data_IF_159556771271
#
_entry.id   IF_159556771271
#
_cell.length_a   1.000
_cell.length_b   1.000
_cell.length_c   1.000
_cell.angle_alpha   90.00
_cell.angle_beta   90.00
_cell.angle_gamma   90.00
#
_symmetry.space_group_name_H-M   'P 1'
#
loop_
_entity.id
_entity.type
_entity.pdbx_description
1 polymer ?
#
# COMPACT_ATOMS: atom_id res chain seq x y z
N UNK A 1 -10.86 26.31 -4.26
CA UNK A 1 -12.48 25.57 -4.91
C UNK A 1 -13.33 25.74 -3.66
N UNK A 2 -13.17 25.16 -2.35
CA UNK A 2 -13.94 25.63 -1.04
C UNK A 2 -15.06 25.46 -0.97
N UNK A 3 -15.25 24.21 -1.24
CA UNK A 3 -17.03 23.73 -1.65
C UNK A 3 -17.28 23.04 -0.56
N UNK A 4 -18.20 22.83 0.14
CA UNK A 4 -18.60 21.82 1.16
C UNK A 4 -18.59 20.42 1.12
N UNK A 5 -18.22 20.08 -0.30
CA UNK A 5 -17.96 18.70 -0.58
C UNK A 5 -16.32 18.60 -0.05
N UNK A 6 -15.44 19.61 -0.99
CA UNK A 6 -13.89 19.25 -0.62
C UNK A 6 -13.92 19.34 0.97
N UNK A 7 -14.46 20.08 1.95
CA UNK A 7 -13.94 20.35 3.54
C UNK A 7 -14.51 19.38 3.76
N UNK A 8 -15.25 18.78 2.91
CA UNK A 8 -15.93 17.21 3.90
C UNK A 8 -14.62 16.01 3.51
N UNK A 9 -14.39 15.89 2.52
CA UNK A 9 -13.52 14.88 2.33
C UNK A 9 -11.83 15.27 2.38
N UNK A 10 -12.02 16.51 2.33
CA UNK A 10 -10.56 17.29 3.55
C UNK A 10 -10.53 16.56 5.12
N UNK A 11 -11.64 16.38 5.52
CA UNK A 11 -11.63 15.69 6.93
C UNK A 11 -11.71 14.33 6.90
N UNK A 12 -11.95 13.45 6.27
CA UNK A 12 -11.96 12.18 5.61
C UNK A 12 -10.00 11.90 5.54
N UNK A 13 -9.37 12.51 4.56
CA UNK A 13 -8.15 12.34 4.36
C UNK A 13 -7.16 12.89 5.46
N UNK A 14 -7.60 13.55 6.49
CA UNK A 14 -7.07 14.33 7.89
C UNK A 14 -7.36 13.30 8.77
N UNK A 15 -7.93 12.10 8.51
CA UNK A 15 -7.58 10.87 9.52
C UNK A 15 -6.46 10.24 9.63
N UNK A 16 -6.06 9.80 11.43
CA UNK A 16 -4.69 8.95 11.37
C UNK A 16 -5.05 7.91 10.45
N UNK A 17 -3.94 7.82 9.57
CA UNK A 17 -3.25 6.70 8.74
C UNK A 17 -2.11 6.24 8.91
N UNK A 18 -1.60 5.42 9.38
CA UNK A 18 -0.45 4.65 9.54
C UNK A 18 -0.16 3.07 8.76
N UNK A 19 0.46 3.25 7.93
CA UNK A 19 0.68 2.20 7.44
C UNK A 19 2.11 1.83 6.50
N UNK A 20 2.60 1.05 6.36
CA UNK A 20 3.99 0.56 5.71
C UNK A 20 3.96 1.41 4.02
N UNK A 21 5.02 1.94 4.04
CA UNK A 21 4.99 3.23 3.00
C UNK A 21 4.86 2.24 1.12
N UNK A 22 5.29 0.32 1.83
CA UNK A 22 5.26 -0.20 0.73
C UNK A 22 3.65 -0.49 0.36
N UNK A 23 2.63 -0.74 1.01
CA UNK A 23 1.50 -0.81 1.03
C UNK A 23 0.22 -0.18 0.66
N UNK A 24 0.63 1.43 1.54
CA UNK A 24 0.02 2.71 1.47
C UNK A 24 -0.76 3.00 -0.19
N UNK A 25 0.30 2.82 -0.90
CA UNK A 25 -0.25 2.65 -2.72
C UNK A 25 -1.25 1.70 -3.21
N UNK A 26 -1.45 0.69 -2.10
CA UNK A 26 -2.74 -0.18 -2.62
C UNK A 26 -4.22 0.84 -2.26
N UNK A 27 -4.12 1.03 -0.97
CA UNK A 27 -4.72 1.89 -0.22
C UNK A 27 -5.22 3.80 -0.69
N UNK A 28 -4.31 3.79 -1.48
CA UNK A 28 -4.18 4.78 -2.14
C UNK A 28 -5.17 4.70 -3.58
N UNK A 29 -4.75 3.80 -3.79
CA UNK A 29 -5.58 3.16 -5.39
C UNK A 29 -6.87 3.03 -5.10
N UNK A 30 -7.27 2.61 -3.94
CA UNK A 30 -8.85 1.66 -3.40
C UNK A 30 -9.78 3.75 -3.56
N UNK A 31 -9.10 4.04 -2.86
CA UNK A 31 -9.41 5.62 -2.57
C UNK A 31 -9.67 6.19 -3.56
N UNK A 32 -8.75 6.65 -4.66
CA UNK A 32 -8.59 7.05 -6.03
C UNK A 32 -10.10 6.54 -6.84
N UNK A 33 -9.79 5.31 -6.89
CA UNK A 33 -11.21 4.71 -7.24
C UNK A 33 -12.92 4.68 -7.03
N UNK A 34 -12.65 4.94 -5.39
CA UNK A 34 -14.25 4.80 -4.83
C UNK A 34 -14.13 6.64 -5.31
N UNK A 35 -13.64 7.67 -4.72
CA UNK A 35 -13.10 8.71 -5.31
C UNK A 35 -14.12 9.11 -7.08
N UNK A 36 -13.59 8.57 -7.30
CA UNK A 36 -13.87 8.62 -9.10
C UNK A 36 -15.20 8.44 -9.42
N UNK A 37 -16.06 7.30 -8.47
CA UNK A 37 -16.47 6.82 -8.97
C UNK A 37 -18.28 7.61 -8.41
N UNK A 38 -18.01 7.62 -6.71
CA UNK A 38 -19.44 8.14 -6.29
C UNK A 38 -19.13 9.57 -5.70
N UNK A 39 -17.70 10.07 -5.84
CA UNK A 39 -17.22 11.61 -5.13
C UNK A 39 -17.77 11.37 -3.40
N UNK A 40 -18.39 12.73 -2.98
CA UNK A 40 -18.22 12.59 -1.67
C UNK A 40 -18.79 11.70 -1.10
N UNK A 41 -20.47 10.57 -2.27
CA UNK A 41 -20.93 9.67 -1.75
C UNK A 41 -20.07 8.21 -1.06
N UNK A 42 -18.91 8.21 -1.20
CA UNK A 42 -17.80 7.64 -1.12
C UNK A 42 -16.90 7.29 0.33
N UNK A 43 -17.48 8.30 0.89
CA UNK A 43 -16.74 9.19 2.70
C UNK A 43 -16.42 7.73 3.38
N UNK A 44 -17.56 7.02 3.51
CA UNK A 44 -17.65 5.88 4.51
C UNK A 44 -16.90 4.44 3.99
N UNK A 45 -17.06 4.40 2.60
CA UNK A 45 -16.10 3.20 2.22
C UNK A 45 -14.73 3.76 2.06
N UNK A 46 -14.16 4.83 1.61
CA UNK A 46 -12.85 5.36 1.51
C UNK A 46 -12.29 5.17 3.12
N UNK A 47 -13.38 5.43 4.59
CA UNK A 47 -12.91 5.44 5.57
C UNK A 47 -12.57 4.31 6.24
N UNK A 48 -13.82 3.48 5.74
CA UNK A 48 -14.04 1.97 6.04
C UNK A 48 -12.80 1.04 5.63
N UNK A 49 -11.98 1.27 4.48
CA UNK A 49 -10.83 0.55 3.72
C UNK A 49 -9.77 1.18 4.51
N UNK A 50 -9.47 2.03 4.59
CA UNK A 50 -8.42 2.86 5.20
C UNK A 50 -8.17 2.23 6.61
N UNK A 51 -9.42 2.21 7.55
CA UNK A 51 -9.20 1.92 8.50
C UNK A 51 -9.20 0.32 8.87
N UNK A 52 -9.84 -0.20 8.45
CA UNK A 52 -9.60 -1.63 7.94
C UNK A 52 -8.42 -2.19 7.53
N UNK A 53 -7.47 -1.71 6.17
CA UNK A 53 -6.40 -2.38 6.09
C UNK A 53 -5.47 -1.64 6.85
N UNK A 54 -5.49 -0.24 7.33
CA UNK A 54 -3.73 0.10 8.03
C UNK A 54 -3.55 -0.61 9.06
N UNK A 55 -4.52 -1.86 9.42
CA UNK A 55 -4.13 -2.83 10.56
C UNK A 55 -3.20 -3.33 10.39
N UNK A 56 -3.66 -4.12 9.37
CA UNK A 56 -2.59 -5.56 8.83
C UNK A 56 -1.64 -5.26 8.05
N UNK A 57 -1.82 -4.48 6.97
CA UNK A 57 -0.44 -4.00 6.43
C UNK A 57 0.09 -3.45 6.91
N UNK A 58 0.16 -2.38 8.28
CA UNK A 58 1.59 -1.52 8.43
C UNK A 58 2.35 -2.92 8.97
N UNK A 59 2.02 -3.96 9.93
CA UNK A 59 3.08 -5.04 10.39
C UNK A 59 3.53 -5.40 8.89
N UNK A 60 2.43 -6.34 7.97
CA UNK A 60 3.02 -7.20 6.85
C UNK A 60 3.58 -6.38 6.06
N UNK A 61 3.96 -5.32 5.58
CA UNK A 61 4.60 -4.46 4.61
C UNK A 61 6.19 -3.86 5.23
N UNK A 62 6.19 -3.79 6.58
CA UNK A 62 7.77 -3.65 7.68
C UNK A 62 8.22 -5.26 7.67
N UNK A 63 7.37 -5.85 8.15
CA UNK A 63 7.99 -7.38 8.31
C UNK A 63 8.81 -7.58 6.39
N UNK A 64 8.16 -7.50 5.36
CA UNK A 64 8.51 -8.07 4.09
C UNK A 64 9.62 -6.98 3.81
N UNK A 65 9.03 -5.62 3.55
CA UNK A 65 10.24 -4.77 2.78
C UNK A 65 11.15 -4.05 3.93
N UNK A 66 10.46 -3.82 5.26
CA UNK A 66 11.38 -3.23 6.50
C UNK A 66 12.31 -4.46 6.96
N UNK A 67 12.56 -5.55 6.90
CA UNK A 67 13.27 -6.30 7.81
C UNK A 67 13.67 -7.80 6.19
N UNK A 68 12.87 -8.31 6.07
CA UNK A 68 12.90 -9.62 5.36
C UNK A 68 13.87 -9.60 4.44
N UNK A 69 13.67 -8.45 3.17
CA UNK A 69 14.23 -8.23 2.18
C UNK A 69 15.78 -7.49 2.34
N UNK A 70 15.49 -6.83 3.31
CA UNK A 70 17.03 -5.92 3.56
C UNK A 70 18.02 -7.39 4.04
N UNK A 71 17.45 -7.99 5.51
CA UNK A 71 17.99 -9.21 5.91
C UNK A 71 18.68 -10.00 4.45
N UNK A 72 17.92 -10.34 3.96
CA UNK A 72 18.34 -11.40 3.08
C UNK A 72 19.42 -11.05 1.92
N UNK A 73 18.90 -9.85 1.15
CA UNK A 73 19.47 -9.31 0.40
C UNK A 73 21.42 -8.26 1.21
N UNK A 74 20.99 -7.72 2.05
CA UNK A 74 22.01 -7.23 2.89
C UNK A 74 22.93 -8.42 3.20
N UNK A 75 23.08 -9.25 3.67
CA UNK A 75 23.45 -10.52 3.74
C UNK A 75 24.18 -11.15 2.63
N UNK A 76 23.66 -11.39 1.30
CA UNK A 76 24.83 -11.71 -0.23
C UNK A 76 25.12 -10.46 -0.01
N UNK A 77 24.71 -9.25 -0.32
CA UNK A 77 25.53 -7.96 -0.76
C UNK A 77 26.78 -8.30 0.55
N UNK A 78 26.69 -7.86 1.81
CA UNK A 78 27.96 -8.60 2.92
C UNK A 78 28.72 -9.74 2.05
N UNK A 79 28.44 -10.52 2.26
CA UNK A 79 29.29 -11.79 1.69
C UNK A 79 30.41 -11.73 0.63
N UNK A 80 29.39 -10.96 -0.59
CA UNK A 80 30.22 -10.49 -1.54
C UNK A 80 31.27 -9.15 -0.95
N UNK A 81 31.02 -8.70 -0.71
CA UNK A 81 32.15 -7.13 0.29
C UNK A 81 33.16 -7.93 0.86
N UNK A 82 33.00 -8.94 1.62
CA UNK A 82 33.89 -9.67 1.97
C UNK A 82 34.92 -10.29 1.66
N UNK A 83 34.09 -10.79 -0.40
CA UNK A 83 34.79 -11.33 -1.13
C UNK A 83 35.68 -10.47 -2.13
N UNK A 84 35.46 -8.81 -1.53
CA UNK A 84 36.35 -7.76 -2.67
C UNK A 84 36.25 -7.53 -3.83
N UNK A 85 34.51 -7.51 -3.59
CA UNK A 85 33.90 -7.31 -5.49
C UNK A 85 32.60 -6.56 -4.89
N UNK A 86 32.93 -5.32 -5.85
CA UNK A 86 31.64 -4.04 -5.88
C UNK A 86 30.49 -4.48 -6.13
N UNK A 87 29.92 -5.89 -6.32
CA UNK A 87 28.62 -6.10 -7.31
C UNK A 87 27.56 -6.43 -6.13
N UNK A 88 27.87 -5.93 -4.65
CA UNK A 88 26.97 -5.74 -3.73
C UNK A 88 26.17 -4.46 -3.99
N UNK A 89 26.58 -3.26 -4.13
CA UNK A 89 25.85 -1.96 -4.21
C UNK A 89 25.03 -1.87 -5.64
N UNK A 90 25.84 -2.82 -6.75
CA UNK A 90 24.82 -2.68 -7.95
C UNK A 90 23.74 -3.94 -7.33
N UNK A 91 23.34 -4.55 -7.07
CA UNK A 91 22.44 -5.78 -6.25
C UNK A 91 21.35 -4.78 -5.46
N UNK A 92 21.87 -3.98 -4.31
CA UNK A 92 21.35 -3.03 -4.06
C UNK A 92 20.33 -1.76 -4.43
N UNK A 93 21.03 -1.23 -6.10
CA UNK A 93 20.54 -0.91 -6.81
C UNK A 93 19.46 -1.31 -7.10
N UNK A 94 19.68 -2.57 -7.49
CA UNK A 94 18.57 -3.30 -8.53
C UNK A 94 17.47 -3.53 -7.28
N UNK A 95 17.63 -3.97 -6.15
CA UNK A 95 16.13 -3.85 -5.47
C UNK A 95 16.00 -2.79 -4.78
N UNK A 96 16.32 -1.39 -4.86
CA UNK A 96 15.72 -0.24 -5.00
C UNK A 96 14.89 0.15 -6.28
N UNK A 97 15.42 -0.21 -7.23
CA UNK A 97 14.63 -0.17 -8.36
C UNK A 97 13.43 -1.08 -8.39
N UNK A 98 13.20 -2.16 -8.22
CA UNK A 98 12.65 -3.03 -7.82
C UNK A 98 10.86 -2.69 -6.89
N UNK A 99 11.65 -1.98 -5.91
CA UNK A 99 10.59 -1.41 -4.83
C UNK A 99 10.06 -0.43 -5.66
N UNK A 100 10.70 0.59 -6.31
CA UNK A 100 9.57 1.38 -7.10
C UNK A 100 9.09 1.20 -8.46
N UNK A 101 9.15 0.00 -9.24
CA UNK A 101 8.60 -0.44 -10.19
C UNK A 101 7.21 -1.13 -9.29
N UNK A 102 7.52 -1.84 -8.22
CA UNK A 102 6.50 -2.73 -7.65
C UNK A 102 5.49 -1.99 -7.07
N UNK A 103 5.86 -0.48 -6.10
CA UNK A 103 4.91 0.71 -6.12
C UNK A 103 4.10 1.19 -7.15
N UNK A 104 4.57 1.39 -8.21
CA UNK A 104 3.83 2.01 -9.47
C UNK A 104 2.67 1.29 -9.99
N UNK A 105 3.47 -0.20 -10.24
CA UNK A 105 2.53 -1.02 -10.78
C UNK A 105 1.48 -1.92 -10.42
N UNK A 106 1.99 -1.74 -8.46
CA UNK A 106 0.80 -1.84 -7.14
C UNK A 106 -0.22 -0.48 -7.47
N UNK A 107 -0.10 0.18 -7.99
CA UNK A 107 -1.06 1.70 -7.81
C UNK A 107 -2.11 1.29 -8.70
N UNK A 108 -2.00 1.05 -9.86
CA UNK A 108 -2.35 0.65 -11.09
C UNK A 108 -2.95 -0.39 -11.07
N UNK A 109 -2.58 -1.41 -10.27
CA UNK A 109 -3.19 -2.68 -9.77
C UNK A 109 -4.49 -2.31 -8.79
N UNK A 110 -4.26 -1.71 -7.98
CA UNK A 110 -5.29 -1.07 -6.64
C UNK A 110 -5.92 -0.43 -7.50
N UNK A 111 -5.87 0.56 -8.22
CA UNK A 111 -7.02 1.45 -8.83
C UNK A 111 -8.08 0.34 -9.58
N UNK A 112 -7.14 -0.40 -10.34
CA UNK A 112 -8.10 -1.39 -10.94
C UNK A 112 -9.28 -2.25 -10.43
N UNK A 113 -8.44 -3.01 -9.56
CA UNK A 113 -9.45 -3.62 -7.93
C UNK A 113 -10.38 -2.52 -7.45
N UNK A 114 -10.11 -1.70 -7.28
CA UNK A 114 -10.76 -0.58 -6.57
C UNK A 114 -12.22 -0.45 -7.28
N UNK A 115 -12.28 -0.48 -8.44
CA UNK A 115 -13.17 -0.50 -9.34
C UNK A 115 -14.34 -1.68 -9.39
N UNK A 116 -13.71 -2.70 -9.12
CA UNK A 116 -14.27 -3.91 -8.78
C UNK A 116 -14.35 -4.11 -7.41
N UNK A 117 -14.25 -3.67 -6.58
CA UNK A 117 -14.28 -3.25 -5.19
C UNK A 117 -15.47 -2.83 -4.52
N UNK A 118 -16.18 -1.90 -5.16
CA UNK A 118 -17.05 -0.52 -5.55
C UNK A 118 -18.16 -1.70 -5.70
N UNK A 119 -17.97 -2.84 -6.91
CA UNK A 119 -19.50 -3.19 -6.73
C UNK A 119 -19.74 -4.42 -6.09
N UNK A 120 -18.83 -5.24 -5.19
CA UNK A 120 -18.88 -6.10 -4.40
C UNK A 120 -18.67 -5.63 -2.93
N UNK A 121 -18.54 -4.67 -2.66
CA UNK A 121 -17.80 -3.81 -1.50
C UNK A 121 -18.18 -4.09 0.09
N UNK A 122 -18.68 -5.09 0.23
CA UNK A 122 -18.98 -5.39 1.57
C UNK A 122 -18.66 -6.69 1.84
N UNK A 123 -18.74 -7.60 0.61
CA UNK A 123 -18.48 -9.24 0.73
C UNK A 123 -16.14 -8.89 0.74
N UNK A 124 -16.27 -8.55 -0.30
CA UNK A 124 -14.99 -7.95 -0.81
C UNK A 124 -13.84 -6.98 0.63
N UNK A 125 -14.95 -6.80 0.84
CA UNK A 125 -13.97 -5.63 2.36
C UNK A 125 -14.09 -6.56 3.86
N UNK A 126 -15.10 -7.57 3.40
CA UNK A 126 -15.01 -8.64 4.92
C UNK A 126 -13.75 -9.60 4.46
N UNK A 127 -14.01 -9.90 3.03
CA UNK A 127 -12.85 -11.44 2.74
C UNK A 127 -11.03 -10.69 2.83
N UNK A 128 -11.07 -9.46 2.39
CA UNK A 128 -10.02 -8.79 2.78
C UNK A 128 -9.18 -8.48 4.08
N UNK A 129 -9.99 -7.84 4.92
CA UNK A 129 -10.07 -8.06 6.35
C UNK A 129 -9.46 -9.26 6.66
N UNK A 130 -10.31 -10.14 6.69
CA UNK A 130 -10.21 -11.89 7.05
C UNK A 130 -8.70 -12.04 7.16
N UNK A 131 -8.78 -12.19 5.23
CA UNK A 131 -7.24 -12.67 4.80
C UNK A 131 -6.64 -12.35 5.41
N UNK A 132 -6.17 -10.49 5.72
CA UNK A 132 -4.96 -9.80 6.14
C UNK A 132 -4.90 -9.97 7.38
N UNK A 133 -5.87 -10.28 8.81
CA UNK A 133 -5.81 -10.64 10.15
C UNK A 133 -5.18 -12.06 10.23
N UNK A 134 -5.47 -12.92 9.36
CA UNK A 134 -5.12 -14.59 9.08
C UNK A 134 -3.82 -15.08 8.88
N UNK A 135 -2.87 -13.75 8.55
CA UNK A 135 -1.19 -14.00 8.36
C UNK A 135 -1.28 -13.05 9.36
#
# INVERSE_FOLDING_TARGET
DGTPDLKEMMKVHTQFFNTSPFFHTIIAGFDLAMEEKDGVGSKDAVNGIKTGLMGPFAPLGDTIFGSLVPAIMGSVAATMAIAGQPWGIFLWIAVAVAYDIFRWKQLEFAYKEGVNLINNMQSTLTALIDAASVL
#
